data_IF_373391053507
#
_entry.id   IF_373391053507
#
_cell.length_a   1.000
_cell.length_b   1.000
_cell.length_c   1.000
_cell.angle_alpha   90.00
_cell.angle_beta   90.00
_cell.angle_gamma   90.00
#
_symmetry.space_group_name_H-M   'P 1'
#
loop_
_entity.id
_entity.type
_entity.pdbx_description
1 polymer ?
#
# COMPACT_ATOMS: atom_id res chain seq x y z
N UNK A 1 -8.88 -8.48 -17.94
CA UNK A 1 -7.52 -9.08 -17.14
C UNK A 1 -6.26 -8.95 -17.64
N UNK A 2 -5.89 -9.31 -18.72
CA UNK A 2 -4.70 -8.33 -19.65
C UNK A 2 -4.31 -7.09 -19.20
N UNK A 3 -5.26 -6.47 -19.91
CA UNK A 3 -5.17 -4.91 -19.03
C UNK A 3 -4.78 -4.50 -17.35
N UNK A 4 -5.56 -5.23 -16.73
CA UNK A 4 -5.10 -5.35 -15.43
C UNK A 4 -3.50 -5.65 -15.50
N UNK A 5 -3.25 -6.47 -15.83
CA UNK A 5 -1.53 -7.46 -16.02
C UNK A 5 -0.52 -5.81 -16.36
N UNK A 6 -0.98 -5.23 -17.72
CA UNK A 6 -0.69 -4.22 -17.90
C UNK A 6 -0.73 -2.71 -17.33
N UNK A 7 -1.90 -2.61 -16.21
CA UNK A 7 -1.92 -1.80 -15.54
C UNK A 7 -1.09 -1.46 -13.86
N UNK A 8 -0.99 -2.94 -14.03
CA UNK A 8 -0.09 -3.45 -12.95
C UNK A 8 1.25 -2.62 -13.20
N UNK A 9 1.94 -3.14 -14.49
CA UNK A 9 3.01 -3.63 -14.56
C UNK A 9 3.87 -1.68 -14.99
N UNK A 10 2.62 -1.38 -15.23
CA UNK A 10 2.79 0.22 -16.03
C UNK A 10 3.31 1.29 -14.47
N UNK A 11 2.38 0.60 -13.45
CA UNK A 11 2.60 1.31 -12.26
C UNK A 11 3.52 0.58 -11.17
N UNK A 12 4.36 -0.23 -11.66
CA UNK A 12 5.44 -0.98 -11.13
C UNK A 12 6.59 0.11 -11.61
N UNK A 13 6.27 0.15 -13.17
CA UNK A 13 7.39 1.18 -14.11
C UNK A 13 7.46 2.22 -13.24
N UNK A 14 6.20 3.05 -13.12
CA UNK A 14 6.16 4.41 -12.97
C UNK A 14 6.82 5.04 -11.24
N UNK A 15 6.49 3.95 -10.52
CA UNK A 15 7.67 3.73 -8.94
C UNK A 15 8.60 3.68 -8.71
N UNK A 16 9.17 2.77 -10.53
CA UNK A 16 10.77 2.46 -10.62
C UNK A 16 11.30 0.77 -9.79
N UNK A 17 9.66 0.33 -9.73
CA UNK A 17 10.04 -1.03 -9.33
C UNK A 17 10.25 -1.66 -10.00
N UNK A 18 11.12 -2.99 -9.64
CA UNK A 18 11.76 -3.25 -10.73
C UNK A 18 11.25 -4.83 -9.96
N UNK A 19 9.33 -5.09 -10.41
CA UNK A 19 9.43 -6.95 -9.70
C UNK A 19 9.81 -7.81 -10.86
N UNK A 20 10.25 -8.64 -9.93
CA UNK A 20 10.71 -10.09 -10.72
C UNK A 20 9.95 -11.08 -9.79
N UNK A 21 9.55 -11.05 -9.03
CA UNK A 21 8.21 -12.18 -8.78
C UNK A 21 7.35 -11.26 -8.23
N UNK A 22 6.06 -12.07 -8.60
CA UNK A 22 5.24 -11.48 -7.89
C UNK A 22 4.35 -12.47 -7.59
N UNK A 23 3.88 -12.65 -6.29
CA UNK A 23 3.32 -13.33 -5.22
C UNK A 23 1.47 -13.21 -5.58
N UNK A 24 0.77 -14.22 -6.15
CA UNK A 24 -0.83 -14.00 -5.72
C UNK A 24 -1.23 -15.29 -5.20
N UNK A 25 -2.54 -15.15 -4.44
CA UNK A 25 -3.35 -16.20 -4.42
C UNK A 25 -4.07 -17.24 -5.04
N UNK A 26 -4.00 -18.00 -4.84
CA UNK A 26 -4.80 -19.04 -6.18
C UNK A 26 -6.05 -19.18 -6.51
N UNK A 27 -6.84 -17.88 -6.25
CA UNK A 27 -8.22 -17.60 -7.35
C UNK A 27 -8.39 -17.52 -8.03
N UNK A 28 -9.41 -18.46 -8.82
CA UNK A 28 -9.52 -18.42 -10.55
C UNK A 28 -9.89 -17.09 -10.76
N UNK A 29 -10.25 -16.20 -10.63
CA UNK A 29 -10.22 -14.94 -11.00
C UNK A 29 -9.12 -14.26 -12.07
N UNK A 30 -8.19 -14.53 -11.29
CA UNK A 30 -7.17 -14.07 -12.13
C UNK A 30 -6.21 -15.17 -13.09
N UNK A 31 -7.04 -15.21 -14.19
CA UNK A 31 -7.03 -16.30 -15.48
C UNK A 31 -5.28 -16.05 -15.94
N UNK A 32 -5.41 -17.13 -16.63
CA UNK A 32 -3.77 -17.59 -17.47
C UNK A 32 -3.57 -16.77 -18.09
N UNK A 33 -4.34 -15.27 -18.78
CA UNK A 33 -4.13 -14.27 -19.14
C UNK A 33 -3.32 -13.57 -18.48
N UNK A 34 -3.29 -13.08 -17.11
CA UNK A 34 -2.79 -12.15 -16.14
C UNK A 34 -1.36 -12.88 -16.08
N UNK A 35 -1.09 -13.98 -15.79
CA UNK A 35 0.31 -14.30 -15.75
C UNK A 35 1.20 -14.59 -17.19
N UNK A 36 0.57 -14.57 -18.12
CA UNK A 36 1.28 -14.71 -19.34
C UNK A 36 1.83 -13.44 -19.35
N UNK A 37 1.27 -12.07 -18.92
CA UNK A 37 1.56 -10.75 -19.21
C UNK A 37 2.93 -10.65 -18.43
N UNK A 38 2.90 -11.30 -17.27
CA UNK A 38 3.75 -10.90 -16.02
C UNK A 38 5.01 -11.56 -16.74
N UNK A 39 4.86 -13.05 -17.16
CA UNK A 39 6.07 -13.34 -17.63
C UNK A 39 6.83 -12.72 -18.96
N UNK A 40 5.88 -12.37 -19.99
CA UNK A 40 6.72 -11.93 -20.98
C UNK A 40 7.36 -10.59 -20.85
N UNK A 41 7.23 -9.98 -18.96
CA UNK A 41 8.42 -9.15 -18.95
C UNK A 41 9.07 -9.60 -17.78
N UNK A 42 9.26 -11.18 -18.15
CA UNK A 42 10.23 -11.52 -17.36
C UNK A 42 9.87 -11.40 -15.51
N UNK A 43 8.69 -11.56 -15.19
CA UNK A 43 8.54 -11.80 -13.72
C UNK A 43 7.49 -12.90 -13.72
N UNK A 44 8.61 -13.31 -12.62
CA UNK A 44 7.55 -15.04 -12.22
C UNK A 44 6.93 -15.00 -11.64
N UNK A 45 5.57 -15.42 -11.78
CA UNK A 45 4.53 -15.47 -10.96
C UNK A 45 4.36 -16.62 -10.08
N UNK A 46 4.56 -16.50 -8.62
CA UNK A 46 4.25 -17.47 -7.63
C UNK A 46 2.93 -17.74 -7.11
N UNK A 47 1.95 -18.21 -7.24
CA UNK A 47 0.83 -18.53 -7.06
C UNK A 47 1.21 -19.30 -5.47
N UNK A 48 0.15 -18.88 -4.21
CA UNK A 48 0.38 -19.43 -2.76
C UNK A 48 -0.73 -20.79 -3.19
N UNK A 49 -0.09 -21.81 -2.36
CA UNK A 49 -0.52 -23.09 -2.30
C UNK A 49 -2.07 -22.76 -1.56
N UNK A 50 -2.98 -24.26 -2.46
CA UNK A 50 -4.68 -24.04 -1.94
C UNK A 50 -4.18 -23.99 -0.17
N UNK A 51 -5.31 -23.32 -0.26
CA UNK A 51 -6.27 -23.34 1.31
C UNK A 51 -4.82 -22.17 2.80
N UNK A 52 -3.73 -21.77 2.14
CA UNK A 52 -2.76 -21.05 2.62
C UNK A 52 -3.54 -19.20 2.56
N UNK A 53 -3.78 -18.86 3.39
CA UNK A 53 -4.14 -17.70 3.69
C UNK A 53 -2.97 -16.89 4.10
N UNK A 54 -2.03 -17.47 5.30
CA UNK A 54 -1.28 -16.97 5.44
C UNK A 54 -0.15 -16.08 4.92
N UNK A 55 0.04 -16.68 3.72
CA UNK A 55 1.14 -16.37 2.57
C UNK A 55 0.82 -14.66 1.92
N UNK A 56 -0.97 -14.60 2.10
CA UNK A 56 -0.97 -13.52 1.25
C UNK A 56 -1.20 -11.81 2.53
N UNK A 57 -0.52 -12.64 4.18
CA UNK A 57 -1.36 -11.87 5.37
C UNK A 57 -0.72 -9.81 5.44
N UNK A 58 0.05 -9.67 4.33
CA UNK A 58 0.87 -8.54 4.37
C UNK A 58 -0.08 -7.75 3.67
N UNK A 59 -1.04 -8.24 1.99
CA UNK A 59 -1.45 -7.40 1.39
C UNK A 59 -3.17 -7.80 2.18
N UNK A 60 -3.30 -8.66 2.50
CA UNK A 60 -4.91 -8.97 3.47
C UNK A 60 -4.24 -8.01 4.86
N UNK A 61 -3.48 -7.53 4.94
CA UNK A 61 -3.43 -6.55 6.68
C UNK A 61 -3.25 -4.78 5.86
N UNK A 62 -3.06 -4.56 4.34
CA UNK A 62 -3.42 -3.88 3.52
C UNK A 62 -4.47 -3.61 3.65
N UNK A 63 -5.20 -3.97 2.97
CA UNK A 63 -6.61 -4.24 2.63
C UNK A 63 -7.62 -3.69 3.54
N UNK A 64 -6.79 -4.59 4.96
CA UNK A 64 -8.07 -4.66 5.85
C UNK A 64 -8.35 -3.14 6.60
N UNK A 65 -6.88 -2.75 6.48
CA UNK A 65 -6.46 -1.64 7.10
C UNK A 65 -7.06 -0.16 6.15
N UNK A 66 -7.42 -0.14 5.17
CA UNK A 66 -7.98 0.46 4.05
C UNK A 66 -9.57 0.82 4.49
N UNK A 67 -9.77 -0.88 4.85
CA UNK A 67 -11.43 -0.85 4.78
C UNK A 67 -11.51 -0.19 5.80
N UNK A 68 -10.92 -0.73 7.09
CA UNK A 68 -11.20 -0.04 8.41
C UNK A 68 -11.28 1.35 8.43
N UNK A 69 -9.64 2.04 7.81
CA UNK A 69 -9.70 2.98 8.42
C UNK A 69 -10.88 3.89 7.57
N UNK A 70 -10.94 3.75 6.03
CA UNK A 70 -11.28 4.45 4.59
C UNK A 70 -12.65 4.06 4.93
N UNK A 71 -13.08 2.98 3.92
CA UNK A 71 -14.14 2.38 3.18
C UNK A 71 -15.19 2.38 4.60
N UNK A 72 -14.99 1.77 5.63
CA UNK A 72 -16.20 1.89 6.56
C UNK A 72 -16.39 3.04 7.28
N UNK A 73 -16.30 4.41 6.63
CA UNK A 73 -16.51 6.01 7.03
C UNK A 73 -17.18 6.36 6.05
N UNK A 74 -17.41 6.20 4.38
CA UNK A 74 -17.67 6.69 3.39
C UNK A 74 -18.88 5.67 3.04
N UNK A 75 -19.99 6.61 2.44
CA UNK A 75 -20.91 6.27 1.14
C UNK A 75 -20.40 6.22 0.07
N UNK A 76 -19.49 5.65 -0.81
CA UNK A 76 -19.03 6.01 -1.85
C UNK A 76 -20.30 5.57 -2.92
N UNK A 77 -20.32 6.65 -3.52
CA UNK A 77 -21.41 7.01 -4.93
C UNK A 77 -21.09 6.80 -6.04
N UNK A 78 -19.90 7.17 -6.32
CA UNK A 78 -19.17 7.05 -7.69
C UNK A 78 -17.55 6.73 -7.23
N UNK A 79 -17.13 6.30 -8.64
CA UNK A 79 -15.88 5.42 -9.04
C UNK A 79 -14.62 6.70 -8.97
N UNK A 80 -15.11 8.23 -8.90
CA UNK A 80 -14.46 9.18 -8.75
C UNK A 80 -13.81 9.30 -7.49
N UNK A 81 -15.25 9.18 -6.72
CA UNK A 81 -14.55 9.54 -5.01
C UNK A 81 -14.02 8.37 -4.36
N UNK A 82 -14.27 7.06 -5.36
CA UNK A 82 -13.29 5.94 -4.55
C UNK A 82 -11.77 6.29 -4.78
N UNK A 83 -11.79 6.85 -6.30
CA UNK A 83 -10.50 6.98 -6.58
C UNK A 83 -9.64 8.27 -5.83
N UNK A 84 -10.58 9.39 -5.22
CA UNK A 84 -9.79 9.94 -4.69
C UNK A 84 -9.51 9.48 -2.87
N UNK A 85 -10.49 9.14 -2.76
CA UNK A 85 -10.36 8.14 -1.05
C UNK A 85 -8.76 7.20 -0.95
N UNK A 86 -8.84 6.67 -2.54
CA UNK A 86 -7.72 5.31 -3.03
C UNK A 86 -6.34 6.01 -2.70
N UNK A 87 -6.43 7.19 -3.88
CA UNK A 87 -5.34 8.05 -3.40
C UNK A 87 -5.18 9.04 -2.25
N UNK A 88 -5.87 9.31 -1.39
CA UNK A 88 -5.32 9.54 -0.53
C UNK A 88 -4.75 8.80 0.49
N UNK A 89 -5.49 7.40 0.55
CA UNK A 89 -4.95 6.52 1.58
C UNK A 89 -3.86 6.14 1.15
N UNK A 90 -3.39 5.74 -0.06
CA UNK A 90 -2.01 5.18 -0.89
C UNK A 90 -1.10 6.39 -0.31
N UNK A 91 -0.83 7.69 0.00
CA UNK A 91 -0.16 8.72 -0.06
C UNK A 91 -0.25 8.56 2.27
N UNK A 92 -1.18 8.31 2.23
CA UNK A 92 -0.94 7.95 3.60
C UNK A 92 -0.25 6.94 4.56
N UNK A 93 -0.44 5.42 3.31
CA UNK A 93 -0.34 4.40 4.23
C UNK A 93 1.67 4.29 3.92
N UNK A 94 1.82 5.00 2.80
CA UNK A 94 2.95 4.45 2.50
C UNK A 94 3.98 5.73 2.81
N UNK A 95 3.70 7.07 3.27
CA UNK A 95 4.39 8.47 2.95
C UNK A 95 4.50 8.86 4.27
N UNK A 96 3.27 8.36 5.54
CA UNK A 96 2.90 9.40 6.12
C UNK A 96 2.43 8.40 7.61
N UNK A 97 1.90 7.28 7.49
CA UNK A 97 1.51 6.51 8.92
C UNK A 97 2.97 5.78 9.13
N UNK A 98 3.10 5.94 10.59
CA UNK A 98 4.06 5.06 11.52
C UNK A 98 3.78 3.66 11.49
N UNK A 99 4.72 2.88 11.40
CA UNK A 99 5.04 1.87 11.29
C UNK A 99 5.58 1.03 12.26
N UNK A 100 5.14 0.47 13.54
CA UNK A 100 6.10 0.21 15.05
C UNK A 100 7.15 -1.34 14.42
N UNK A 101 7.02 -1.56 13.25
CA UNK A 101 8.22 -3.05 13.03
C UNK A 101 8.86 -2.40 12.25
N UNK A 102 9.07 -0.99 11.49
CA UNK A 102 9.77 0.03 11.11
C UNK A 102 10.11 1.47 11.87
N UNK A 103 10.47 1.32 13.44
CA UNK A 103 10.80 2.76 14.12
C UNK A 103 9.81 3.65 13.68
N UNK A 104 8.37 3.41 13.21
CA UNK A 104 7.68 4.34 13.73
C UNK A 104 7.99 5.33 11.95
N UNK A 105 8.44 4.49 11.17
CA UNK A 105 8.80 5.43 9.33
C UNK A 105 7.81 4.61 8.45
N UNK A 106 7.14 5.21 7.57
CA UNK A 106 5.99 4.13 6.21
C UNK A 106 7.08 3.95 5.89
N UNK A 107 6.29 2.83 5.19
CA UNK A 107 7.22 2.14 4.06
C UNK A 107 7.81 2.60 2.27
N UNK A 108 7.27 3.80 2.17
CA UNK A 108 7.79 4.25 1.00
C UNK A 108 9.00 5.42 1.67
N UNK A 109 9.42 5.32 2.83
CA UNK A 109 10.77 5.98 3.62
C UNK A 109 11.71 4.80 3.76
N UNK A 110 12.64 4.65 2.92
CA UNK A 110 13.41 3.57 2.60
C UNK A 110 14.86 4.09 3.29
N UNK A 111 15.07 5.45 3.98
CA UNK A 111 16.06 5.68 5.00
C UNK A 111 15.94 4.61 6.16
N UNK A 112 17.01 4.37 6.52
CA UNK A 112 17.01 3.88 8.30
C UNK A 112 17.69 4.99 9.11
N UNK A 113 16.95 5.28 9.37
CA UNK A 113 17.14 6.77 10.26
C UNK A 113 17.36 5.89 11.81
N UNK A 114 18.32 5.77 12.17
CA UNK A 114 18.53 5.71 13.93
C UNK A 114 17.16 6.75 14.02
N UNK A 115 16.49 6.22 14.90
CA UNK A 115 14.53 7.31 15.58
C UNK A 115 15.59 7.95 15.95
N UNK A 116 15.42 9.78 15.45
CA UNK A 116 16.21 10.82 16.49
C UNK A 116 15.43 10.84 17.40
N UNK A 117 16.02 10.94 18.61
CA UNK A 117 15.56 10.47 19.91
C UNK A 117 14.51 11.67 20.29
N UNK A 118 13.38 11.54 20.75
CA UNK A 118 12.26 12.45 20.99
C UNK A 118 12.67 13.52 21.59
N UNK A 119 13.14 14.47 21.00
CA UNK A 119 13.14 16.12 21.68
C UNK A 119 11.90 16.41 22.39
N UNK A 120 11.84 16.50 23.59
CA UNK A 120 10.23 16.71 24.30
C UNK A 120 10.44 18.46 23.95
N UNK A 121 11.20 19.52 23.48
CA UNK A 121 10.97 20.48 23.30
C UNK A 121 10.37 21.04 21.84
N UNK A 122 10.43 20.05 21.18
CA UNK A 122 9.80 20.38 19.53
C UNK A 122 8.26 20.28 19.62
N UNK A 123 7.96 20.90 19.03
CA UNK A 123 5.95 21.08 18.62
C UNK A 123 5.67 19.63 17.87
N UNK A 124 4.32 19.13 18.41
CA UNK A 124 3.99 17.67 17.79
C UNK A 124 3.37 18.41 16.67
N UNK A 125 3.41 17.94 15.41
CA UNK A 125 2.29 19.06 14.44
C UNK A 125 1.68 17.58 13.82
N UNK A 126 0.49 18.25 13.74
CA UNK A 126 -1.17 16.94 13.04
C UNK A 126 -1.35 17.19 11.32
N UNK A 127 -0.81 15.94 11.02
CA UNK A 127 -1.26 16.19 9.53
C UNK A 127 -2.77 15.39 9.31
N UNK A 128 -3.43 15.58 8.70
CA UNK A 128 -4.97 15.16 8.28
C UNK A 128 -5.29 15.04 6.80
N UNK A 129 -5.60 13.61 6.79
CA UNK A 129 -6.88 13.77 5.76
C UNK A 129 -7.62 13.03 5.38
N UNK A 130 -8.88 13.41 4.32
CA UNK A 130 -10.35 12.78 4.24
C UNK A 130 -10.89 13.16 5.61
N UNK A 131 -10.78 14.62 6.06
CA UNK A 131 -11.89 14.94 6.94
C UNK A 131 -11.01 14.74 8.17
N UNK A 132 -10.42 14.56 8.65
CA UNK A 132 -9.22 14.00 9.73
C UNK A 132 -9.63 12.64 10.49
N UNK A 133 -9.77 11.37 9.26
CA UNK A 133 -9.97 10.25 9.57
C UNK A 133 -9.00 9.74 9.69
N UNK A 134 -7.68 10.08 8.73
CA UNK A 134 -6.52 9.67 8.37
C UNK A 134 -5.98 11.11 9.28
N UNK A 135 -4.52 10.35 10.62
CA UNK A 135 -4.24 11.40 11.15
C UNK A 135 -2.50 10.74 11.28
N UNK A 136 -2.03 11.61 11.22
CA UNK A 136 -0.58 11.44 11.46
C UNK A 136 0.32 12.72 12.37
N UNK A 137 0.96 11.84 13.18
CA UNK A 137 1.66 13.16 14.29
C UNK A 137 3.07 13.17 13.85
N UNK A 138 3.83 14.05 13.85
CA UNK A 138 5.34 14.11 13.65
C UNK A 138 5.83 15.38 14.50
N UNK A 139 7.36 15.40 14.23
CA UNK A 139 7.59 16.66 15.83
C UNK A 139 8.01 17.66 14.45
N UNK A 140 7.85 18.76 14.29
CA UNK A 140 8.33 20.10 13.57
C UNK A 140 9.89 20.34 13.23
N UNK A 141 10.23 20.07 12.30
CA UNK A 141 11.91 20.25 11.82
C UNK A 141 12.65 21.54 12.36
N UNK A 142 13.52 21.89 12.46
CA UNK A 142 14.27 22.93 12.90
C UNK A 142 14.28 23.78 12.04
#
# INVERSE_FOLDING_TARGET
MSEQAQSFLQHCDDVELKATIVMRDNDGKLKKGFDNVLEARNCFVKKNPPRSPNLNAFVERVIQTYEHKCLGHFIVINERQLNVIGNQFQIWYNYERPHSHRNCLPPGDQTMPESPPRDAKRDVVQTTRLGRLLKTFSQRAA
#
